data_IF_820778300769
#
_entry.id   IF_820778300769
#
_cell.length_a   1.000
_cell.length_b   1.000
_cell.length_c   1.000
_cell.angle_alpha   90.00
_cell.angle_beta   90.00
_cell.angle_gamma   90.00
#
_symmetry.space_group_name_H-M   'P 1'
#
loop_
_entity.id
_entity.type
_entity.pdbx_description
1 polymer ?
#
# COMPACT_ATOMS: atom_id res chain seq x y z
N UNK A 1 2.00 -2.40 14.30
CA UNK A 1 1.17 -2.49 12.72
C UNK A 1 2.29 -2.06 11.33
N UNK A 2 2.74 -3.33 10.54
CA UNK A 2 3.60 -2.81 9.93
C UNK A 2 3.28 -1.91 8.89
N UNK A 3 4.09 -0.72 8.49
CA UNK A 3 3.75 0.06 7.60
C UNK A 3 4.49 0.31 6.40
N UNK A 4 3.78 0.28 5.21
CA UNK A 4 4.10 0.14 3.90
C UNK A 4 4.10 1.40 2.85
N UNK A 5 5.27 2.04 2.31
CA UNK A 5 4.66 3.16 2.03
C UNK A 5 4.70 2.93 0.38
N UNK A 6 3.96 2.89 -0.60
CA UNK A 6 4.00 2.89 -1.71
C UNK A 6 3.99 3.91 -3.09
N UNK A 7 5.04 4.40 -3.37
CA UNK A 7 4.91 5.36 -4.33
C UNK A 7 4.14 5.10 -5.74
N UNK A 8 3.58 5.93 -6.46
CA UNK A 8 2.78 6.18 -7.33
C UNK A 8 2.74 7.32 -8.32
N UNK A 9 2.97 7.14 -9.74
CA UNK A 9 2.81 8.13 -10.54
C UNK A 9 1.44 9.10 -10.63
N UNK A 10 0.18 7.86 -10.49
CA UNK A 10 -0.74 9.15 -10.34
C UNK A 10 -1.78 7.92 -9.17
N UNK A 11 -2.26 8.42 -7.90
CA UNK A 11 -2.82 8.21 -6.92
C UNK A 11 -4.50 7.31 -7.15
N UNK A 12 -4.99 8.71 -8.09
CA UNK A 12 -6.72 8.27 -8.99
C UNK A 12 -6.36 6.79 -9.55
N UNK A 13 -5.44 6.73 -10.36
CA UNK A 13 -5.29 5.19 -10.99
C UNK A 13 -5.58 3.94 -10.08
N UNK A 14 -4.85 4.52 -9.12
CA UNK A 14 -4.71 3.12 -7.92
C UNK A 14 -6.02 2.70 -7.21
N UNK A 15 -6.86 1.73 -7.98
CA UNK A 15 -8.06 1.26 -7.54
C UNK A 15 -7.96 0.42 -6.13
N UNK A 16 -8.94 0.89 -5.18
CA UNK A 16 -8.89 -0.35 -4.01
C UNK A 16 -8.96 -1.49 -4.24
N UNK A 17 -9.30 -2.21 -5.09
CA UNK A 17 -9.15 -3.89 -5.48
C UNK A 17 -7.66 -4.06 -5.27
N UNK A 18 -7.01 -3.29 -5.83
CA UNK A 18 -5.56 -3.37 -6.30
C UNK A 18 -4.25 -2.72 -5.24
N UNK A 19 -5.02 -2.00 -4.41
CA UNK A 19 -4.13 -1.90 -2.59
C UNK A 19 -4.44 -3.37 -2.21
N UNK A 20 -5.76 -3.86 -1.99
CA UNK A 20 -6.21 -4.83 -1.40
C UNK A 20 -5.11 -6.14 -2.05
N UNK A 21 -4.86 -6.37 -3.27
CA UNK A 21 -4.44 -7.51 -4.01
C UNK A 21 -2.52 -7.22 -3.50
N UNK A 22 -2.35 -5.91 -3.21
CA UNK A 22 -0.71 -6.00 -3.07
C UNK A 22 -0.91 -5.84 -1.57
N UNK A 23 -1.72 -5.80 -0.93
CA UNK A 23 -1.62 -6.19 0.93
C UNK A 23 -1.57 -7.54 1.17
N UNK A 24 -2.23 -8.24 0.75
CA UNK A 24 -2.45 -9.88 0.15
C UNK A 24 -1.18 -10.87 -0.09
N UNK A 25 -0.67 -10.06 -1.25
CA UNK A 25 0.54 -10.62 -1.32
C UNK A 25 1.44 -10.46 -0.54
N UNK A 26 1.56 -9.31 -0.14
CA UNK A 26 2.71 -8.65 1.31
C UNK A 26 2.38 -9.47 2.34
N UNK A 27 1.44 -9.80 3.04
CA UNK A 27 0.61 -10.53 4.23
C UNK A 27 1.53 -12.37 3.74
N UNK A 28 1.12 -12.86 2.36
CA UNK A 28 1.52 -13.94 2.31
C UNK A 28 2.87 -14.28 2.28
N UNK A 29 3.99 -13.25 1.71
CA UNK A 29 5.62 -13.42 1.18
C UNK A 29 5.77 -13.63 2.77
N UNK A 30 5.64 -12.27 3.66
CA UNK A 30 6.08 -11.96 5.11
C UNK A 30 5.26 -12.76 6.03
N UNK A 31 4.30 -13.57 6.37
CA UNK A 31 4.07 -14.46 6.90
C UNK A 31 2.70 -13.66 8.07
N UNK A 32 2.53 -12.20 7.26
CA UNK A 32 2.05 -11.52 8.11
C UNK A 32 0.49 -11.69 8.58
N UNK A 33 -0.21 -12.74 8.37
CA UNK A 33 -1.42 -13.41 9.56
C UNK A 33 -1.92 -13.20 10.85
N UNK A 34 -2.47 -12.44 11.07
CA UNK A 34 -3.17 -11.76 12.09
C UNK A 34 -2.78 -10.66 12.59
N UNK A 35 -2.15 -10.10 11.59
CA UNK A 35 -1.38 -8.17 12.02
C UNK A 35 -2.03 -7.94 10.62
N UNK A 36 -2.27 -6.55 11.27
CA UNK A 36 -2.89 -5.75 10.89
C UNK A 36 -1.80 -4.81 9.59
N UNK A 37 -2.01 -4.79 8.49
CA UNK A 37 -1.08 -4.26 7.57
C UNK A 37 -1.05 -2.91 7.57
N UNK A 38 -0.56 -1.93 7.25
CA UNK A 38 -1.00 0.25 7.07
C UNK A 38 -0.26 0.01 5.84
N UNK A 39 -0.92 0.42 4.55
CA UNK A 39 -0.17 1.02 3.40
C UNK A 39 -0.90 2.11 3.05
N UNK A 40 0.00 3.07 3.25
CA UNK A 40 0.09 4.85 2.33
C UNK A 40 0.76 4.78 0.99
N UNK A 41 -0.41 5.03 0.05
CA UNK A 41 0.10 5.16 -1.19
C UNK A 41 0.15 6.94 -1.26
N UNK A 42 1.41 7.30 -1.89
CA UNK A 42 2.03 8.38 -1.98
C UNK A 42 2.29 8.79 -3.41
N UNK A 43 1.98 10.17 -3.92
CA UNK A 43 1.51 10.34 -5.77
C UNK A 43 3.25 11.25 -5.51
N UNK A 44 4.51 10.84 -7.08
CA UNK A 44 5.44 11.43 -6.97
C UNK A 44 4.97 12.73 -7.52
N UNK A 45 5.55 13.64 -6.48
CA UNK A 45 4.98 14.68 -7.00
C UNK A 45 4.45 15.74 -6.23
N UNK A 46 3.50 15.09 -4.95
CA UNK A 46 3.22 15.81 -3.63
C UNK A 46 3.93 15.75 -2.88
N UNK A 47 4.53 17.63 -3.37
CA UNK A 47 5.09 18.08 -2.28
C UNK A 47 4.17 18.28 -1.18
N UNK A 48 4.63 18.23 -0.19
CA UNK A 48 3.96 17.67 1.46
C UNK A 48 3.09 19.55 1.48
N UNK A 49 1.85 19.77 1.23
CA UNK A 49 0.76 20.42 2.35
C UNK A 49 0.42 19.91 3.01
#
# INVERSE_FOLDING_TARGET
PPHFVVFCNERKLFHFSYQRYLENCIRNVFGLEGTPVIMSIREKGDKED
#
